data_IF_788619999415
#
_entry.id   IF_788619999415
#
_cell.length_a   1.000
_cell.length_b   1.000
_cell.length_c   1.000
_cell.angle_alpha   90.00
_cell.angle_beta   90.00
_cell.angle_gamma   90.00
#
_symmetry.space_group_name_H-M   'P 1'
#
loop_
_entity.id
_entity.type
_entity.pdbx_description
1 polymer ?
#
# COMPACT_ATOMS: atom_id res chain seq x y z
N UNK A 1 8.21 12.23 -3.81
CA UNK A 1 8.11 11.20 -4.56
C UNK A 1 8.84 11.24 -5.92
N UNK A 2 9.62 12.70 -6.93
CA UNK A 2 9.97 12.54 -7.87
C UNK A 2 11.17 11.72 -7.88
N UNK A 3 12.32 11.53 -6.84
CA UNK A 3 13.22 10.56 -6.37
C UNK A 3 13.15 8.79 -6.50
N UNK A 4 11.67 8.37 -6.31
CA UNK A 4 11.18 7.40 -6.21
C UNK A 4 10.75 6.63 -7.43
N UNK A 5 10.18 7.42 -8.23
CA UNK A 5 9.64 6.92 -9.28
C UNK A 5 10.14 6.26 -9.97
N UNK A 6 11.50 6.91 -10.83
CA UNK A 6 12.01 6.37 -11.48
C UNK A 6 12.57 4.71 -11.17
N UNK A 7 12.71 4.95 -10.09
CA UNK A 7 13.30 3.21 -9.40
C UNK A 7 12.13 2.79 -9.45
N UNK A 8 10.73 2.56 -9.34
CA UNK A 8 9.95 2.46 -9.04
C UNK A 8 9.28 1.85 -10.50
N UNK A 9 9.74 2.57 -11.55
CA UNK A 9 9.67 2.19 -13.08
C UNK A 9 10.96 1.34 -13.43
N UNK A 10 11.74 1.79 -12.57
CA UNK A 10 13.19 0.60 -13.05
C UNK A 10 12.51 -1.06 -12.86
N UNK A 11 12.32 -1.07 -11.52
CA UNK A 11 11.58 -2.45 -11.22
C UNK A 11 10.38 -2.78 -12.01
N UNK A 12 9.38 -2.08 -12.49
CA UNK A 12 8.15 -2.03 -12.96
C UNK A 12 9.05 -3.32 -14.23
N UNK A 13 9.82 -2.71 -14.75
CA UNK A 13 10.43 -3.11 -16.21
C UNK A 13 11.55 -4.22 -15.72
N UNK A 14 12.01 -4.38 -15.18
CA UNK A 14 13.32 -5.36 -14.36
C UNK A 14 12.80 -6.99 -14.40
N UNK A 15 12.95 -7.52 -15.69
CA UNK A 15 12.31 -8.99 -15.48
C UNK A 15 12.94 -10.13 -15.21
N UNK A 16 14.41 -9.91 -14.33
CA UNK A 16 14.83 -10.59 -13.84
C UNK A 16 14.50 -10.54 -12.02
N UNK A 17 13.50 -9.45 -11.31
CA UNK A 17 12.75 -9.46 -10.55
C UNK A 17 11.23 -10.61 -11.02
N UNK A 18 10.90 -11.64 -10.02
CA UNK A 18 9.92 -12.30 -10.08
C UNK A 18 8.58 -11.65 -10.02
N UNK A 19 7.52 -11.23 -10.89
CA UNK A 19 6.53 -10.71 -11.28
C UNK A 19 5.35 -11.05 -9.25
N UNK A 20 5.39 -9.76 -8.64
CA UNK A 20 4.65 -10.14 -6.89
C UNK A 20 2.87 -10.18 -7.32
N UNK A 21 2.59 -9.10 -8.34
CA UNK A 21 1.29 -9.50 -8.97
C UNK A 21 1.07 -8.18 -9.64
N UNK A 22 -0.11 -8.36 -11.22
CA UNK A 22 -0.38 -7.47 -12.46
C UNK A 22 -0.31 -5.94 -11.91
N UNK A 23 -0.94 -6.10 -10.68
CA UNK A 23 -1.71 -5.17 -10.04
C UNK A 23 -1.61 -4.90 -8.82
N UNK A 24 -0.86 -4.12 -8.47
CA UNK A 24 -0.42 -3.61 -6.76
C UNK A 24 -0.82 -2.58 -6.37
N UNK A 25 -1.23 -2.79 -5.05
CA UNK A 25 -2.39 -1.81 -4.44
C UNK A 25 -2.08 -1.45 -3.33
N UNK A 26 -1.74 -0.40 -3.19
CA UNK A 26 -0.99 0.44 -1.78
C UNK A 26 -1.80 1.16 -1.24
N UNK A 27 -2.75 1.31 0.13
CA UNK A 27 -3.09 2.36 0.82
C UNK A 27 -2.17 3.32 1.26
N UNK A 28 -2.69 4.36 0.86
CA UNK A 28 -1.77 5.65 1.52
C UNK A 28 -3.05 6.46 2.14
N UNK A 29 -1.73 7.26 3.36
CA UNK A 29 -2.44 8.23 3.99
C UNK A 29 -2.01 9.30 3.87
N UNK A 30 -0.72 9.54 2.89
CA UNK A 30 -0.11 10.73 2.20
C UNK A 30 -1.40 11.93 1.48
N UNK A 31 -1.93 12.94 2.49
CA UNK A 31 -2.62 13.82 1.41
C UNK A 31 -2.04 14.65 0.46
N UNK A 32 -0.75 14.98 0.33
CA UNK A 32 -0.27 15.42 -0.76
C UNK A 32 0.34 14.44 -1.83
N UNK A 33 -0.34 14.80 -3.29
CA UNK A 33 -0.01 14.01 -4.01
C UNK A 33 0.97 13.73 -4.68
N UNK A 34 2.17 15.03 -4.29
CA UNK A 34 3.86 14.53 -4.44
C UNK A 34 4.32 13.70 -3.08
N UNK A 35 4.12 13.33 -2.71
CA UNK A 35 4.35 12.27 -1.43
C UNK A 35 4.08 11.02 -1.48
N UNK A 36 4.93 10.26 -1.02
CA UNK A 36 4.45 8.74 -1.27
C UNK A 36 5.05 8.34 0.51
N UNK A 37 4.12 7.77 0.69
CA UNK A 37 4.90 7.26 2.74
C UNK A 37 6.36 6.08 2.35
N UNK A 38 7.45 6.90 3.36
CA UNK A 38 8.45 5.84 3.53
C UNK A 38 8.45 4.61 4.00
N UNK A 39 7.12 3.93 4.22
CA UNK A 39 6.41 2.51 4.32
C UNK A 39 6.35 2.09 3.56
N UNK A 40 5.91 2.62 1.96
CA UNK A 40 5.00 2.29 0.80
C UNK A 40 6.76 1.75 0.44
N UNK A 41 7.45 2.74 -0.12
CA UNK A 41 8.46 3.22 -0.75
C UNK A 41 10.05 1.77 -0.52
N UNK A 42 10.15 1.51 1.08
CA UNK A 42 10.31 0.32 2.42
C UNK A 42 10.18 -0.85 1.71
N UNK A 43 8.63 -1.12 1.52
CA UNK A 43 7.73 -2.11 1.12
C UNK A 43 8.14 -2.64 -0.72
N UNK A 44 8.27 -1.33 -1.50
CA UNK A 44 7.87 -1.52 -2.58
C UNK A 44 9.98 -2.28 -3.07
N UNK A 45 10.44 -1.29 -2.69
CA UNK A 45 12.13 -1.15 -2.96
C UNK A 45 12.71 -2.14 -1.65
N UNK A 46 12.46 -1.80 -0.77
CA UNK A 46 13.75 -2.77 0.06
C UNK A 46 13.40 -3.91 0.71
N UNK A 47 14.34 -4.82 0.89
CA UNK A 47 14.60 -6.36 1.11
C UNK A 47 14.36 -6.87 0.05
N UNK A 48 13.11 -7.28 -0.49
CA UNK A 48 12.66 -8.10 -1.33
C UNK A 48 11.77 -6.99 -2.68
N UNK A 49 12.44 -7.00 -3.82
CA UNK A 49 11.62 -5.61 -4.24
C UNK A 49 10.62 -6.43 -4.89
N UNK A 50 9.16 -5.65 -4.66
CA UNK A 50 8.33 -6.10 -4.91
C UNK A 50 7.07 -5.44 -6.44
N UNK A 51 8.03 -6.22 -7.33
CA UNK A 51 7.55 -6.10 -9.15
C UNK A 51 6.44 -5.97 -9.01
N UNK A 52 5.31 -5.21 -9.89
CA UNK A 52 4.50 -5.39 -10.50
C UNK A 52 4.06 -4.77 -12.01
N UNK A 53 3.33 -4.58 -12.77
CA UNK A 53 3.21 -3.95 -13.69
C UNK A 53 2.50 -2.66 -13.91
N UNK A 54 1.62 -2.36 -12.93
CA UNK A 54 0.81 -1.29 -12.43
C UNK A 54 1.13 -1.16 -10.98
N UNK A 55 1.11 0.16 -10.22
CA UNK A 55 1.61 0.51 -8.60
C UNK A 55 0.43 1.04 -8.62
N UNK A 56 -0.89 0.73 -7.77
CA UNK A 56 -1.80 1.89 -7.26
C UNK A 56 -1.24 2.20 -6.43
N UNK A 57 -1.73 3.50 -5.98
CA UNK A 57 -1.91 4.33 -4.73
C UNK A 57 -3.35 4.60 -4.43
N UNK A 58 -3.78 3.97 -3.30
CA UNK A 58 -5.14 4.69 -2.76
C UNK A 58 -5.20 5.52 -1.87
N UNK A 59 -5.93 6.19 -1.80
CA UNK A 59 -6.16 7.30 -1.00
C UNK A 59 -7.45 7.52 -0.41
N UNK A 60 -8.04 7.91 0.68
CA UNK A 60 -8.91 8.07 1.11
C UNK A 60 -9.25 9.13 2.35
N UNK A 61 -9.62 10.31 1.62
CA UNK A 61 -10.11 11.57 2.19
C UNK A 61 -11.48 11.38 3.07
N UNK A 62 -11.57 12.10 4.36
CA UNK A 62 -13.08 12.00 4.99
C UNK A 62 -13.46 13.73 4.72
N UNK A 63 -14.26 13.92 3.92
CA UNK A 63 -15.07 15.20 3.66
C UNK A 63 -15.81 15.41 5.20
N UNK A 64 -16.58 16.59 5.39
CA UNK A 64 -17.52 16.98 5.92
C UNK A 64 -19.03 16.88 5.76
N UNK A 65 -19.00 17.04 4.43
CA UNK A 65 -20.17 16.72 3.70
C UNK A 65 -20.49 14.88 4.17
N UNK A 66 -21.64 14.83 4.34
CA UNK A 66 -22.01 13.42 5.18
C UNK A 66 -22.25 12.33 3.72
N UNK A 67 -22.45 12.58 2.64
CA UNK A 67 -23.09 11.37 1.45
C UNK A 67 -22.06 11.76 0.35
N UNK A 68 -21.08 12.63 0.71
CA UNK A 68 -19.93 13.17 -0.60
C UNK A 68 -19.19 11.65 -1.33
N UNK A 69 -19.66 10.83 -1.89
CA UNK A 69 -19.03 9.63 -2.48
C UNK A 69 -18.27 10.24 -4.00
N UNK A 70 -17.17 10.60 -4.42
CA UNK A 70 -16.18 11.36 -5.50
C UNK A 70 -14.65 10.64 -5.34
N UNK A 71 -14.47 10.65 -6.45
CA UNK A 71 -13.31 9.88 -6.69
C UNK A 71 -11.84 10.78 -7.90
N UNK A 72 -10.89 10.92 -7.78
CA UNK A 72 -10.03 11.47 -8.63
C UNK A 72 -8.97 10.82 -8.76
N UNK A 73 -8.03 10.72 -10.01
CA UNK A 73 -7.31 10.28 -10.58
C UNK A 73 -6.08 10.76 -11.31
N UNK A 74 -4.71 10.04 -10.79
CA UNK A 74 -3.75 11.21 -10.81
C UNK A 74 -2.78 10.51 -11.81
N UNK A 75 -2.65 10.23 -13.02
CA UNK A 75 -1.37 9.56 -13.55
C UNK A 75 -0.20 10.18 -13.42
N UNK A 76 0.77 9.29 -12.44
CA UNK A 76 1.74 10.06 -12.37
C UNK A 76 3.08 9.78 -13.35
N UNK A 77 3.14 8.31 -13.56
CA UNK A 77 3.28 7.38 -14.77
C UNK A 77 2.50 6.75 -16.12
N UNK A 78 1.95 7.02 -16.47
CA UNK A 78 1.16 6.23 -17.54
C UNK A 78 0.51 5.11 -17.69
N UNK A 79 0.29 4.68 -17.30
CA UNK A 79 -0.29 2.76 -17.10
C UNK A 79 0.94 2.03 -16.50
N UNK A 80 1.66 2.87 -15.72
CA UNK A 80 2.85 2.28 -14.74
C UNK A 80 2.55 2.62 -13.13
N UNK A 81 2.02 3.99 -12.62
CA UNK A 81 1.99 4.13 -11.54
C UNK A 81 0.92 5.62 -11.60
N UNK A 82 -0.57 4.82 -10.48
CA UNK A 82 -1.72 5.72 -10.97
C UNK A 82 -1.67 5.68 -9.28
N UNK A 83 -2.56 7.11 -8.83
CA UNK A 83 -3.27 7.41 -7.27
C UNK A 83 -4.62 7.31 -8.28
N UNK A 84 -4.76 7.19 -6.88
CA UNK A 84 -6.95 7.28 -6.81
C UNK A 84 -6.78 7.69 -5.56
N UNK A 85 -7.68 8.98 -5.45
CA UNK A 85 -8.08 9.99 -4.17
C UNK A 85 -9.07 9.69 -3.95
N UNK A 86 -9.76 9.19 -3.01
CA UNK A 86 -11.49 8.40 -3.01
C UNK A 86 -11.94 9.95 -1.38
N UNK A 87 -12.57 10.75 -2.01
CA UNK A 87 -13.43 11.60 -1.16
C UNK A 87 -14.93 11.41 -0.96
N UNK A 88 -14.89 10.72 0.64
CA UNK A 88 -15.71 10.05 1.08
C UNK A 88 -16.55 10.85 2.30
N UNK A 89 -17.80 10.74 2.70
CA UNK A 89 -18.29 11.96 3.40
C UNK A 89 -18.33 10.75 4.47
N UNK A 90 -18.52 11.73 5.74
CA UNK A 90 -18.28 10.77 7.17
C UNK A 90 -19.31 9.49 7.00
N UNK A 91 -20.24 9.72 6.44
CA UNK A 91 -21.63 8.49 7.00
C UNK A 91 -21.58 7.47 5.66
N UNK A 92 -20.56 7.72 4.65
CA UNK A 92 -20.05 6.85 3.62
C UNK A 92 -19.12 5.80 4.02
N UNK A 93 -19.79 4.17 4.21
CA UNK A 93 -18.84 3.24 4.67
C UNK A 93 -17.62 3.18 3.39
N UNK A 94 -16.26 3.14 3.83
CA UNK A 94 -15.30 3.16 2.93
C UNK A 94 -15.19 1.49 2.16
N UNK A 95 -16.05 1.31 1.07
CA UNK A 95 -16.00 -0.27 0.34
C UNK A 95 -14.84 -0.20 -0.50
N UNK A 96 -13.88 0.03 -0.36
CA UNK A 96 -12.86 0.30 -1.06
C UNK A 96 -12.92 -0.55 -2.47
N UNK A 97 -13.05 -2.07 -2.15
CA UNK A 97 -12.81 -2.65 -3.30
C UNK A 97 -14.03 -2.53 -4.61
N UNK A 98 -15.30 -2.37 -4.30
CA UNK A 98 -15.81 -1.82 -4.84
C UNK A 98 -16.12 -0.91 -5.72
N UNK A 99 -15.52 0.77 -4.97
CA UNK A 99 -15.20 1.56 -5.42
C UNK A 99 -14.06 1.46 -6.44
N UNK A 100 -13.01 0.72 -5.97
CA UNK A 100 -11.74 1.01 -6.84
C UNK A 100 -12.17 -0.29 -7.83
N UNK A 101 -12.70 -1.00 -7.88
CA UNK A 101 -13.60 -1.68 -9.38
C UNK A 101 -13.90 -0.72 -10.05
N UNK A 102 -14.60 0.30 -9.55
CA UNK A 102 -15.25 1.24 -10.61
C UNK A 102 -14.54 1.96 -10.94
N UNK A 103 -13.61 2.25 -10.47
CA UNK A 103 -12.43 3.11 -11.33
C UNK A 103 -11.65 2.46 -12.06
N UNK A 104 -11.42 1.25 -12.10
CA UNK A 104 -10.90 0.87 -13.16
C UNK A 104 -11.73 0.43 -14.39
N UNK A 105 -13.03 0.18 -13.76
CA UNK A 105 -13.99 -0.02 -15.08
C UNK A 105 -14.18 1.47 -15.66
N UNK A 106 -14.04 2.64 -15.12
CA UNK A 106 -14.14 3.80 -15.82
C UNK A 106 -12.80 3.95 -16.61
N UNK A 107 -11.82 3.82 -15.93
CA UNK A 107 -10.37 4.10 -16.76
C UNK A 107 -10.26 2.98 -18.36
N UNK A 108 -10.71 2.13 -18.13
CA UNK A 108 -10.70 0.98 -18.82
C UNK A 108 -11.49 1.29 -20.18
N UNK A 109 -12.89 1.70 -19.51
CA UNK A 109 -13.67 2.33 -20.75
C UNK A 109 -13.54 3.61 -21.43
N UNK A 110 -12.74 4.32 -20.64
CA UNK A 110 -12.03 5.39 -21.30
C UNK A 110 -10.44 5.13 -21.90
N UNK A 111 -9.95 4.19 -22.35
CA UNK A 111 -9.01 3.62 -22.43
C UNK A 111 -7.39 4.34 -22.05
N UNK A 112 -7.65 4.56 -20.78
CA UNK A 112 -6.47 5.45 -19.93
C UNK A 112 -5.62 3.79 -18.88
N UNK A 113 -6.25 2.98 -19.43
CA UNK A 113 -5.07 1.87 -18.55
C UNK A 113 -5.47 0.51 -19.23
N UNK A 114 -4.65 -0.49 -19.17
CA UNK A 114 -4.65 -1.49 -19.96
C UNK A 114 -4.56 -2.74 -18.88
N UNK A 115 -5.45 -3.17 -18.33
CA UNK A 115 -6.20 -4.33 -17.10
C UNK A 115 -5.73 -5.70 -17.55
N UNK A 116 -5.02 -5.98 -19.14
CA UNK A 116 -5.17 -7.39 -19.54
C UNK A 116 -3.50 -7.40 -19.16
N UNK A 117 -3.66 -8.87 -17.93
CA UNK A 117 -2.46 -9.65 -17.88
C UNK A 117 -1.29 -9.95 -19.21
N UNK A 118 -0.09 -9.28 -18.59
CA UNK A 118 1.01 -9.90 -19.45
C UNK A 118 1.65 -10.87 -19.45
N UNK A 119 1.28 -12.32 -18.34
CA UNK A 119 1.95 -13.40 -18.69
C UNK A 119 1.09 -13.89 -19.68
N UNK A 120 2.57 -14.37 -20.31
CA UNK A 120 2.66 -15.34 -21.93
C UNK A 120 1.42 -16.20 -21.68
N UNK A 121 1.16 -17.27 -20.99
CA UNK A 121 0.16 -18.20 -20.98
C UNK A 121 -1.43 -17.07 -21.06
N UNK A 122 -1.77 -15.96 -20.68
CA UNK A 122 -2.82 -15.19 -19.89
C UNK A 122 -3.22 -14.52 -20.83
N UNK A 123 -1.91 -13.95 -21.57
CA UNK A 123 -1.99 -12.46 -22.06
C UNK A 123 -2.87 -12.59 -24.07
N UNK A 124 -2.67 -14.38 -24.24
CA UNK A 124 -3.73 -14.87 -25.44
C UNK A 124 -5.10 -14.68 -25.25
N UNK A 125 -5.23 -15.17 -24.25
CA UNK A 125 -7.21 -15.08 -23.49
C UNK A 125 -7.93 -13.69 -23.21
N UNK A 126 -6.73 -12.27 -23.19
CA UNK A 126 -7.37 -11.31 -22.67
C UNK A 126 -7.81 -11.34 -21.27
N UNK A 127 -7.16 -12.41 -20.49
CA UNK A 127 -7.39 -12.22 -18.96
C UNK A 127 -7.21 -11.66 -18.39
N UNK A 128 -8.20 -10.89 -17.42
CA UNK A 128 -7.76 -10.26 -16.11
C UNK A 128 -6.47 -9.86 -15.80
N UNK A 129 -5.72 -8.95 -15.40
CA UNK A 129 -4.62 -9.31 -14.31
C UNK A 129 -5.21 -9.50 -13.23
N UNK A 130 -3.85 -10.67 -12.09
CA UNK A 130 -4.62 -10.15 -10.62
C UNK A 130 -4.06 -8.91 -10.38
N UNK A 131 -5.31 -8.56 -8.73
CA UNK A 131 -5.27 -7.39 -7.85
C UNK A 131 -4.64 -8.01 -6.67
N UNK A 132 -3.64 -7.17 -6.04
CA UNK A 132 -3.15 -7.66 -4.82
C UNK A 132 -2.77 -6.24 -4.05
N UNK A 133 -3.95 -6.08 -3.08
CA UNK A 133 -3.70 -5.06 -1.98
C UNK A 133 -2.56 -5.54 -0.45
N UNK A 134 -2.17 -4.32 -0.32
CA UNK A 134 -1.23 -4.37 0.42
C UNK A 134 -1.08 -3.23 1.58
N UNK A 135 -1.65 -3.58 3.07
CA UNK A 135 -1.71 -2.72 4.02
C UNK A 135 -0.88 -3.06 4.59
N UNK A 136 -0.27 -1.84 5.25
CA UNK A 136 1.08 -1.37 5.88
C UNK A 136 0.61 -1.40 7.40
N UNK A 137 1.17 -2.57 8.13
CA UNK A 137 0.84 -2.11 9.82
C UNK A 137 2.05 -1.96 10.21
N UNK A 138 1.74 -0.87 11.38
CA UNK A 138 2.88 -0.55 12.31
C UNK A 138 3.32 -1.26 12.91
N UNK A 139 4.07 -2.16 13.53
CA UNK A 139 4.67 -2.96 15.13
C UNK A 139 5.56 -2.54 15.86
N UNK A 140 5.62 -2.04 16.92
CA UNK A 140 6.44 -2.52 17.92
C UNK A 140 8.49 -2.95 17.62
N UNK A 141 9.38 -2.43 17.14
CA UNK A 141 10.46 -3.30 17.24
C UNK A 141 10.94 -3.75 18.28
N UNK A 142 11.51 -4.95 18.68
CA UNK A 142 11.72 -4.88 19.98
C UNK A 142 13.26 -4.49 20.19
N UNK A 143 13.92 -3.83 19.43
CA UNK A 143 15.26 -3.12 19.50
C UNK A 143 14.64 -1.76 19.48
N UNK A 144 13.52 -1.69 20.60
CA UNK A 144 13.48 -0.23 20.59
C UNK A 144 13.79 0.44 22.72
N UNK A 145 14.79 0.98 23.04
CA UNK A 145 14.86 0.96 24.28
C UNK A 145 14.55 1.81 24.84
N UNK A 146 13.19 1.73 25.34
CA UNK A 146 11.81 2.65 26.38
C UNK A 146 12.31 2.50 27.65
N UNK A 147 12.20 3.38 28.11
CA UNK A 147 11.37 3.56 29.91
C UNK A 147 10.73 2.47 30.59
N UNK A 148 10.54 2.12 31.51
CA UNK A 148 9.55 0.75 31.61
C UNK A 148 8.28 1.60 31.40
N UNK A 149 7.82 2.74 31.78
CA UNK A 149 6.48 3.36 31.82
C UNK A 149 6.02 3.38 30.20
N UNK A 150 7.08 3.96 29.33
CA UNK A 150 6.72 4.46 27.95
C UNK A 150 6.31 2.54 27.82
N UNK A 151 7.11 1.51 27.81
CA UNK A 151 6.85 0.06 27.34
C UNK A 151 5.67 -0.55 27.63
N UNK A 152 5.23 0.21 29.28
CA UNK A 152 3.85 -0.37 29.03
C UNK A 152 2.33 0.06 28.55
N UNK A 153 2.61 1.59 28.02
CA UNK A 153 1.90 2.53 27.33
C UNK A 153 1.95 1.98 26.08
N UNK A 154 3.07 1.64 25.52
CA UNK A 154 2.75 1.07 24.22
C UNK A 154 2.64 -0.43 24.35
N UNK A 155 2.59 -1.50 24.93
CA UNK A 155 2.54 -2.32 25.03
C UNK A 155 0.55 -2.26 25.18
N UNK A 156 0.51 -1.70 25.78
CA UNK A 156 -1.28 -1.13 25.74
C UNK A 156 -2.03 -0.70 24.99
N UNK A 157 -1.02 0.51 24.06
CA UNK A 157 -1.70 0.83 22.98
C UNK A 157 -2.09 -0.04 21.97
N UNK A 158 -0.98 -1.02 21.32
CA UNK A 158 -0.66 -2.31 20.70
C UNK A 158 -2.03 -3.43 21.22
N UNK A 159 -2.26 -3.78 22.28
CA UNK A 159 -3.12 -4.58 22.91
C UNK A 159 -4.31 -4.30 22.70
N UNK A 160 -4.53 -2.88 22.71
CA UNK A 160 -5.81 -2.24 22.22
C UNK A 160 -6.15 -2.11 21.01
N UNK A 161 -5.08 -1.68 20.19
CA UNK A 161 -4.90 -1.91 18.74
C UNK A 161 -5.42 -3.27 17.99
N UNK A 162 -4.77 -4.41 18.53
CA UNK A 162 -5.36 -5.58 17.91
C UNK A 162 -6.48 -6.37 18.70
N UNK A 163 -7.31 -5.87 19.46
CA UNK A 163 -8.25 -6.24 19.73
C UNK A 163 -9.71 -4.69 18.79
N UNK A 164 -8.66 -3.83 18.24
CA UNK A 164 -9.83 -2.86 17.55
C UNK A 164 -10.08 -3.95 15.96
N UNK A 165 -11.15 -2.83 15.18
CA UNK A 165 -11.50 -3.03 14.27
C UNK A 165 -9.84 -3.06 13.17
N UNK A 166 -9.48 -4.31 12.40
CA UNK A 166 -8.31 -4.17 11.88
C UNK A 166 -8.21 -3.08 10.40
N UNK A 167 -7.01 -3.15 10.14
CA UNK A 167 -7.06 -1.96 8.66
C UNK A 167 -7.72 -2.29 7.81
N UNK A 168 -7.35 -3.86 7.19
CA UNK A 168 -8.29 -4.05 6.04
C UNK A 168 -9.59 -4.58 6.02
N UNK A 169 -9.94 -4.93 7.45
CA UNK A 169 -11.72 -4.48 7.53
C UNK A 169 -12.49 -3.08 7.22
N UNK A 170 -11.77 -2.04 7.60
CA UNK A 170 -12.08 -0.95 8.24
C UNK A 170 -11.83 -0.65 6.43
N UNK A 171 -11.25 -0.75 5.39
CA UNK A 171 -11.25 -0.43 4.59
C UNK A 171 -12.13 -1.05 3.72
N UNK A 172 -13.07 -2.24 4.22
CA UNK A 172 -13.79 -3.15 3.58
C UNK A 172 -13.61 -3.64 2.14
N UNK A 173 -12.17 -3.95 2.15
CA UNK A 173 -10.91 -5.26 1.71
C UNK A 173 -11.50 -6.60 1.71
N UNK A 174 -11.64 -7.07 0.26
CA UNK A 174 -11.46 -8.70 0.29
C UNK A 174 -10.39 -9.29 0.67
N UNK A 175 -10.37 -10.21 1.90
CA UNK A 175 -9.32 -11.04 2.27
C UNK A 175 -8.20 -11.88 1.74
N UNK A 176 -9.53 -12.35 0.38
CA UNK A 176 -8.33 -13.42 -0.49
C UNK A 176 -7.52 -12.54 -1.06
N UNK A 177 -7.66 -11.16 -1.33
CA UNK A 177 -6.32 -9.95 -2.21
C UNK A 177 -6.04 -9.29 -1.59
N UNK A 178 -5.90 -9.44 -0.15
CA UNK A 178 -5.23 -8.64 1.13
C UNK A 178 -3.83 -9.13 1.82
N UNK A 179 -2.94 -8.55 1.59
CA UNK A 179 -1.31 -8.57 2.10
C UNK A 179 -1.31 -7.54 3.29
N UNK A 180 -0.99 -8.07 4.26
CA UNK A 180 -1.24 -7.51 5.51
C UNK A 180 0.64 -7.54 5.78
N UNK A 181 1.33 -6.04 5.98
CA UNK A 181 2.95 -6.29 5.90
C UNK A 181 2.88 -5.29 6.83
N UNK A 182 4.06 -5.57 7.87
CA UNK A 182 4.41 -5.17 9.61
C UNK A 182 5.49 -4.53 9.11
N UNK A 183 5.52 -3.45 9.04
CA UNK A 183 6.86 -2.36 9.21
C UNK A 183 6.98 -2.09 10.38
N UNK A 184 8.64 -1.79 11.34
CA UNK A 184 8.82 -1.14 12.62
C UNK A 184 8.86 -0.10 12.79
N UNK A 185 8.07 0.37 13.79
CA UNK A 185 8.25 1.43 14.61
C UNK A 185 9.17 1.35 15.16
N UNK A 186 10.59 2.39 14.77
CA UNK A 186 11.40 2.80 15.78
C UNK A 186 11.07 4.36 16.40
N UNK A 187 11.22 4.12 17.54
CA UNK A 187 11.32 5.04 18.58
C UNK A 187 12.61 5.76 18.98
N UNK A 188 13.44 4.71 19.67
CA UNK A 188 14.33 4.73 20.25
C UNK A 188 15.28 3.83 19.69
N UNK A 189 16.43 4.15 18.78
CA UNK A 189 16.96 3.29 18.70
C UNK A 189 18.36 2.02 19.23
N UNK A 190 18.34 1.32 19.39
CA UNK A 190 19.95 0.77 20.32
C UNK A 190 20.81 1.03 19.69
N UNK A 191 21.55 1.56 20.48
CA UNK A 191 22.81 2.71 19.75
C UNK A 191 23.86 1.75 19.49
N UNK A 192 24.42 0.74 20.39
CA UNK A 192 25.65 0.18 20.82
C UNK A 192 25.41 -1.48 21.40
N UNK A 193 25.07 -2.67 20.30
CA UNK A 193 25.39 -3.63 21.15
C UNK A 193 26.84 -4.72 20.69
N UNK A 194 27.52 -4.28 22.01
CA UNK A 194 29.15 -5.28 22.02
C UNK A 194 28.77 -6.24 21.82
N UNK A 195 28.71 -6.72 20.29
CA UNK A 195 29.53 -8.09 20.78
C UNK A 195 30.56 -8.46 20.47
N UNK A 196 31.22 -8.98 21.04
CA UNK A 196 32.39 -10.17 20.36
C UNK A 196 32.73 -11.36 20.41
N UNK A 197 32.88 -11.21 18.78
CA UNK A 197 33.16 -12.68 18.23
C UNK A 197 34.08 -13.45 18.98
N UNK A 198 33.92 -14.71 19.03
CA UNK A 198 34.68 -15.59 19.69
C UNK A 198 35.02 -17.07 18.71
N UNK A 199 36.19 -17.34 18.40
CA UNK A 199 36.30 -18.38 18.02
C UNK A 199 36.24 -19.43 18.13
#
# INVERSE_FOLDING_TARGET
>A
MEHYVPKIQELSNDKSVPKYATHLVYMTSANNPKEIEHKIIYSILNKKPKRADIYWFVHIDTVDDPYTCEYKVEHIIPNDIIRVDFRLGFRMEPRVNLMFRKVVEDLVANKEVNIISRYESLASTGTVGDFQFMVMEKYLSQDNELPFIERVIMKFHFWLKEHSLSEEKGFGLDLANVTVEKFPLIVAPVTNLKLKRVE
#
